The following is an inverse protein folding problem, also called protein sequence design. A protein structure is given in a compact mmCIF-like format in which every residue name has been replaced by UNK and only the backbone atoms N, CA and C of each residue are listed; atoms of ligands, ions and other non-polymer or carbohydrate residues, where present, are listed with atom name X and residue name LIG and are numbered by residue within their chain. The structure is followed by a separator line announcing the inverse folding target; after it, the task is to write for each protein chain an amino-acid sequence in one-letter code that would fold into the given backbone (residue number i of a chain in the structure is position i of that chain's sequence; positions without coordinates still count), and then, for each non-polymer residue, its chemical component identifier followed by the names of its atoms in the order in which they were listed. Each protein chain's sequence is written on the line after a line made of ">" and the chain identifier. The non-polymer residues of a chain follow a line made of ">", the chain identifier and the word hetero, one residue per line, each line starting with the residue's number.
data_IF_455678794251
#
_entry.id   IF_455678794251
#
_cell.length_a   1.000
_cell.length_b   1.000
_cell.length_c   1.000
_cell.angle_alpha   90.00
_cell.angle_beta   90.00
_cell.angle_gamma   90.00
#
_symmetry.space_group_name_H-M   'P 1'
#
loop_
_entity.id
_entity.type
_entity.pdbx_description
1 polymer ?
#
# COMPACT_ATOMS: atom_id res chain seq x y z
N UNK A 1 -4.42 -7.11 -6.38
CA UNK A 1 -5.20 -7.55 -5.13
C UNK A 1 -6.04 -5.97 -4.94
N UNK A 2 -5.37 -4.97 -4.38
CA UNK A 2 -6.13 -3.31 -4.76
C UNK A 2 -6.45 -3.12 -6.01
N UNK A 3 -5.17 -3.02 -6.78
CA UNK A 3 -5.54 -2.63 -8.85
C UNK A 3 -6.14 -3.87 -9.39
N UNK A 4 -6.08 -4.75 -8.53
CA UNK A 4 -6.95 -5.73 -9.69
C UNK A 4 -8.26 -5.49 -9.28
N UNK A 5 -8.48 -5.55 -7.58
CA UNK A 5 -9.70 -5.02 -7.28
C UNK A 5 -10.62 -3.84 -7.77
N UNK A 6 -9.90 -3.08 -8.37
CA UNK A 6 -10.53 -1.80 -8.92
C UNK A 6 -10.40 -1.82 -10.30
N UNK A 7 -9.65 -2.75 -11.22
CA UNK A 7 -10.08 -2.69 -12.63
C UNK A 7 -11.52 -3.52 -12.64
N UNK A 8 -11.39 -5.10 -11.56
CA UNK A 8 -12.54 -6.11 -12.21
C UNK A 8 -13.79 -5.57 -11.94
N UNK A 9 -14.30 -4.53 -11.30
CA UNK A 9 -15.56 -4.07 -10.71
C UNK A 9 -15.84 -2.62 -11.45
N UNK A 10 -15.26 -2.20 -13.03
CA UNK A 10 -16.07 -1.05 -13.56
C UNK A 10 -17.06 -1.32 -13.62
N UNK A 11 -18.08 -1.71 -12.52
CA UNK A 11 -19.56 -1.96 -12.68
C UNK A 11 -20.68 -1.13 -12.07
N UNK A 12 -21.24 -0.24 -12.63
CA UNK A 12 -22.54 0.46 -12.12
C UNK A 12 -23.75 0.29 -10.99
N UNK A 13 -22.75 -0.52 -9.85
CA UNK A 13 -23.52 -0.49 -8.23
C UNK A 13 -22.60 -0.66 -7.21
N UNK A 14 -22.57 0.24 -6.76
CA UNK A 14 -21.37 0.42 -5.23
C UNK A 14 -21.89 1.13 -4.39
N UNK A 15 -22.62 0.35 -3.36
CA UNK A 15 -22.81 0.46 -2.24
C UNK A 15 -21.90 0.05 -1.49
N UNK A 16 -20.77 0.61 -1.22
CA UNK A 16 -19.37 -0.02 -1.02
C UNK A 16 -18.93 0.60 0.25
N UNK A 17 -19.44 0.72 1.11
CA UNK A 17 -18.73 1.19 2.55
C UNK A 17 -19.36 2.82 2.89
N UNK A 18 -20.22 2.80 3.25
CA UNK A 18 -20.97 4.29 4.04
C UNK A 18 -20.03 4.54 5.39
N UNK A 19 -19.07 4.29 5.44
CA UNK A 19 -17.83 5.20 6.40
C UNK A 19 -18.01 6.32 6.57
N UNK A 20 -19.11 7.14 7.58
CA UNK A 20 -19.25 8.07 7.39
C UNK A 20 -17.50 9.15 7.58
N UNK A 21 -17.24 10.38 6.88
CA UNK A 21 -16.55 11.09 7.51
C UNK A 21 -16.01 11.43 8.67
N UNK A 22 -17.27 11.53 9.29
CA UNK A 22 -17.43 12.11 10.72
C UNK A 22 -16.75 11.38 11.97
N UNK A 23 -16.94 10.05 11.29
CA UNK A 23 -15.82 8.82 12.34
C UNK A 23 -14.49 8.72 12.01
N UNK A 24 -14.03 8.87 10.94
CA UNK A 24 -12.71 9.22 10.66
C UNK A 24 -12.20 10.30 11.12
N UNK A 25 -12.51 11.68 10.99
CA UNK A 25 -12.06 12.90 11.35
C UNK A 25 -11.97 12.61 12.90
N UNK A 26 -13.09 11.98 14.00
CA UNK A 26 -12.68 12.14 15.15
C UNK A 26 -11.64 10.88 15.33
N UNK A 27 -11.38 10.18 14.81
CA UNK A 27 -10.22 9.06 15.31
C UNK A 27 -8.84 9.72 14.67
N UNK A 28 -8.48 10.43 13.52
CA UNK A 28 -7.98 11.55 13.01
C UNK A 28 -7.92 13.02 13.69
N UNK A 29 -8.75 13.50 14.60
CA UNK A 29 -8.84 14.92 15.28
C UNK A 29 -7.22 15.66 15.60
N UNK A 30 -6.22 14.87 15.67
CA UNK A 30 -5.15 15.57 15.63
C UNK A 30 -4.26 15.94 14.46
N UNK A 31 -4.91 15.75 13.35
CA UNK A 31 -4.29 15.98 11.90
C UNK A 31 -4.89 16.13 11.23
N UNK A 32 -5.18 17.06 9.88
CA UNK A 32 -6.16 17.17 8.82
C UNK A 32 -5.81 15.74 7.73
N UNK A 33 -6.96 14.80 7.91
CA UNK A 33 -6.77 14.48 6.50
C UNK A 33 -7.88 14.43 5.56
N UNK A 34 -7.82 14.81 4.34
CA UNK A 34 -8.43 14.65 3.23
C UNK A 34 -8.81 13.65 2.52
N UNK A 35 -10.40 13.19 3.47
CA UNK A 35 -11.14 12.10 3.19
C UNK A 35 -12.28 13.18 2.05
N UNK A 36 -12.09 12.37 0.80
CA UNK A 36 -13.39 12.80 0.02
C UNK A 36 -14.79 12.42 0.41
N UNK A 37 -15.60 13.28 -0.18
CA UNK A 37 -17.39 12.64 0.85
C UNK A 37 -18.12 11.66 -0.10
N UNK A 38 -18.64 11.51 0.54
CA UNK A 38 -19.61 9.79 0.40
C UNK A 38 -20.22 9.77 -0.99
N UNK A 39 -21.24 11.21 -1.16
CA UNK A 39 -21.83 11.31 -2.73
C UNK A 39 -21.84 11.65 -3.46
N UNK A 40 -20.37 10.86 -3.86
CA UNK A 40 -19.55 11.38 -5.48
C UNK A 40 -20.19 10.27 -7.00
N UNK A 41 -20.80 10.75 -7.31
CA UNK A 41 -21.54 9.92 -8.35
C UNK A 41 -20.08 10.16 -9.78
N UNK A 42 -19.13 9.13 -9.66
CA UNK A 42 -18.20 9.47 -9.96
C UNK A 42 -17.47 7.90 -10.57
N UNK A 43 -16.30 7.89 -11.48
CA UNK A 43 -15.85 6.60 -11.66
C UNK A 43 -14.82 6.21 -10.57
N UNK A 44 -14.27 7.03 -9.75
CA UNK A 44 -13.27 6.79 -8.98
C UNK A 44 -13.73 6.91 -7.27
N UNK A 45 -15.09 6.78 -7.46
CA UNK A 45 -15.87 6.56 -5.54
C UNK A 45 -15.32 5.69 -5.10
N UNK A 46 -15.30 4.48 -6.03
CA UNK A 46 -14.48 3.05 -5.60
C UNK A 46 -13.08 3.43 -4.41
N UNK A 47 -12.18 4.01 -5.53
CA UNK A 47 -10.79 4.85 -4.48
C UNK A 47 -11.27 5.23 -3.07
N UNK A 48 -12.50 5.82 -3.02
CA UNK A 48 -12.68 6.61 -1.76
C UNK A 48 -12.80 5.59 -0.70
N UNK A 49 -13.70 4.83 -1.06
CA UNK A 49 -14.25 3.45 -0.05
C UNK A 49 -13.16 2.90 0.45
N UNK A 50 -11.86 2.15 -0.78
CA UNK A 50 -10.83 1.55 -0.23
C UNK A 50 -10.32 2.43 0.93
N UNK A 51 -10.06 3.88 0.63
CA UNK A 51 -8.92 4.51 1.22
C UNK A 51 -9.45 4.59 2.31
N UNK A 52 -11.01 5.12 2.89
CA UNK A 52 -11.77 5.37 3.97
C UNK A 52 -11.62 3.90 4.93
N UNK A 53 -11.70 2.69 3.83
CA UNK A 53 -11.45 1.26 5.10
C UNK A 53 -10.30 1.49 4.85
N UNK A 54 -9.30 1.60 4.49
CA UNK A 54 -7.53 1.49 4.78
C UNK A 54 -7.63 2.52 6.12
N UNK A 55 -8.11 3.73 6.08
CA UNK A 55 -8.34 4.54 7.45
C UNK A 55 -8.87 3.82 8.65
N UNK A 56 -9.96 3.33 8.29
CA UNK A 56 -10.78 2.45 9.43
C UNK A 56 -9.65 1.77 10.02
N UNK A 57 -9.40 0.57 9.09
CA UNK A 57 -8.36 -0.66 9.73
C UNK A 57 -7.61 0.29 10.34
N UNK A 58 -6.71 0.99 9.98
CA UNK A 58 -5.57 0.98 10.68
C UNK A 58 -5.65 1.88 11.97
N UNK A 59 -6.81 2.60 12.27
CA UNK A 59 -7.55 3.31 13.50
C UNK A 59 -7.21 2.05 14.78
N UNK A 60 -7.63 1.01 14.40
CA UNK A 60 -7.67 -0.86 15.00
C UNK A 60 -6.18 -1.20 15.31
N UNK A 61 -6.15 -1.84 16.46
CA UNK A 61 -5.20 -2.60 16.88
C UNK A 61 -5.40 -3.97 16.43
N UNK A 62 -6.60 -4.14 15.65
CA UNK A 62 -7.14 -5.65 15.30
C UNK A 62 -7.41 -5.81 14.05
N UNK A 63 -7.87 -6.87 13.35
CA UNK A 63 -9.02 -7.42 12.45
C UNK A 63 -10.42 -7.50 13.08
N UNK A 64 -10.31 -7.60 14.40
CA UNK A 64 -11.52 -8.58 14.94
C UNK A 64 -12.06 -6.98 15.33
N UNK A 65 -11.38 -6.16 16.23
CA UNK A 65 -12.13 -4.63 16.24
C UNK A 65 -12.58 -4.07 15.29
N UNK A 66 -11.92 -4.32 13.51
CA UNK A 66 -12.46 -3.59 12.93
C UNK A 66 -14.17 -4.21 12.18
N UNK A 67 -13.70 -6.18 12.40
CA UNK A 67 -15.59 -6.18 12.59
C UNK A 67 -16.48 -6.15 12.99
N UNK A 68 -16.14 -6.17 14.72
CA UNK A 68 -17.16 -5.34 15.60
C UNK A 68 -17.46 -4.04 15.60
N UNK A 69 -16.47 -2.98 14.50
CA UNK A 69 -16.89 -2.01 14.79
C UNK A 69 -17.68 -1.71 13.18
N UNK A 70 -17.77 -2.92 12.50
CA UNK A 70 -18.94 -2.75 11.39
C UNK A 70 -20.31 -2.96 11.92
N UNK A 71 -20.24 -3.99 12.50
CA UNK A 71 -21.72 -5.07 13.31
C UNK A 71 -22.05 -3.89 13.95
N UNK A 72 -21.41 -3.39 14.72
CA UNK A 72 -21.97 -2.04 15.91
C UNK A 72 -22.75 -1.32 15.19
N UNK A 73 -21.75 -0.47 14.41
CA UNK A 73 -21.64 0.92 13.26
C UNK A 73 -22.33 1.21 12.36
N UNK A 74 -22.42 -0.11 11.81
CA UNK A 74 -22.88 0.03 10.25
C UNK A 74 -23.67 -1.14 9.82
N UNK A 75 -24.92 -0.34 9.59
CA UNK A 75 -26.02 -1.22 8.74
C UNK A 75 -25.41 -2.02 7.46
N UNK A 76 -24.29 -1.95 6.77
CA UNK A 76 -23.70 -2.52 5.88
C UNK A 76 -23.23 -4.09 6.56
N UNK A 77 -23.52 -4.86 5.24
CA UNK A 77 -22.99 -6.41 5.30
C UNK A 77 -21.64 -6.52 4.20
N UNK A 78 -20.89 -7.01 5.10
CA UNK A 78 -19.66 -7.04 4.33
C UNK A 78 -19.21 -8.33 3.62
N UNK A 79 -19.22 -8.01 2.33
CA UNK A 79 -18.45 -9.23 0.91
C UNK A 79 -17.53 -9.73 1.28
N UNK A 80 -16.95 -10.71 0.73
CA UNK A 80 -15.77 -11.40 0.27
C UNK A 80 -14.60 -10.55 -0.19
N UNK A 81 -14.75 -9.32 -1.13
CA UNK A 81 -13.72 -8.62 -1.23
C UNK A 81 -13.32 -7.13 -0.40
N UNK A 82 -14.62 -7.08 0.29
CA UNK A 82 -14.13 -6.38 1.46
C UNK A 82 -13.37 -7.03 2.46
N UNK A 83 -14.21 -8.25 3.29
CA UNK A 83 -13.06 -8.98 4.06
C UNK A 83 -11.83 -9.53 3.71
N UNK A 84 -11.27 -9.25 2.26
CA UNK A 84 -9.94 -9.48 1.80
C UNK A 84 -9.03 -8.31 2.33
N UNK A 85 -9.70 -6.99 1.90
CA UNK A 85 -9.35 -5.33 2.22
C UNK A 85 -8.93 -5.26 3.10
N UNK A 86 -9.78 -5.70 4.83
CA UNK A 86 -10.00 -5.65 5.79
C UNK A 86 -8.75 -6.80 6.32
N UNK A 87 -8.76 -7.84 6.09
CA UNK A 87 -7.24 -8.64 6.13
C UNK A 87 -5.84 -8.02 5.60
N UNK A 88 -5.88 -7.33 4.88
CA UNK A 88 -4.41 -6.75 4.12
C UNK A 88 -4.37 -5.26 5.31
N UNK A 89 -5.52 -4.87 5.36
CA UNK A 89 -5.50 -3.52 5.79
C UNK A 89 -4.69 -3.55 7.64
N UNK A 90 -5.35 -4.32 7.83
CA UNK A 90 -5.56 -3.88 9.66
C UNK A 90 -4.44 -4.93 9.81
N UNK A 91 -3.94 -4.01 11.32
CA UNK A 91 -2.48 -4.13 11.49
C UNK A 91 -2.52 -5.67 12.44
N UNK A 92 -1.59 -6.54 12.29
CA UNK A 92 -1.51 -8.22 12.80
C UNK A 92 -0.47 -7.70 14.46
N UNK A 93 -1.11 -8.57 15.54
CA UNK A 93 -0.39 -7.98 16.32
C UNK A 93 1.51 -8.80 15.74
N UNK A 94 2.44 -8.49 15.79
CA UNK A 94 3.40 -8.95 15.58
C UNK A 94 4.29 -9.73 16.99
N UNK A 95 4.66 -10.97 17.13
CA UNK A 95 5.62 -11.02 18.02
C UNK A 95 6.92 -11.39 17.53
N UNK A 96 7.60 -10.09 16.69
CA UNK A 96 9.02 -10.46 16.27
C UNK A 96 10.12 -9.29 16.74
N UNK A 97 11.28 -10.41 17.13
CA UNK A 97 12.23 -10.26 17.50
C UNK A 97 13.48 -9.62 16.31
N UNK A 98 13.35 -10.53 15.12
CA UNK A 98 13.95 -9.91 14.21
C UNK A 98 14.33 -9.01 13.72
N UNK A 99 15.84 -8.13 13.35
CA UNK A 99 15.32 -7.12 11.98
C UNK A 99 14.81 -7.24 10.96
N UNK A 100 14.14 -6.04 10.32
CA UNK A 100 13.18 -5.99 8.72
C UNK A 100 14.23 -6.41 7.85
N UNK A 101 15.16 -5.80 7.93
CA UNK A 101 16.27 -5.39 6.32
C UNK A 101 16.60 -7.55 6.54
N UNK A 102 17.40 -8.34 7.93
CA UNK A 102 17.64 -9.29 7.81
C UNK A 102 16.72 -10.46 7.17
N UNK A 103 15.52 -10.44 7.06
CA UNK A 103 13.63 -11.11 6.87
C UNK A 103 14.29 -10.19 4.97
N UNK A 104 13.84 -9.41 4.63
CA UNK A 104 14.27 -9.22 3.49
C UNK A 104 15.52 -10.00 2.86
N UNK A 105 16.78 -9.28 3.28
CA UNK A 105 17.86 -10.92 2.82
C UNK A 105 17.76 -11.91 2.83
N UNK A 106 17.31 -12.42 3.72
CA UNK A 106 16.51 -13.78 3.58
C UNK A 106 15.40 -14.75 2.43
N UNK A 107 14.78 -13.72 1.97
CA UNK A 107 13.80 -14.24 1.06
C UNK A 107 14.27 -14.16 -0.39
N UNK A 108 13.12 -15.57 -0.98
CA UNK A 108 13.83 -15.45 -1.98
C UNK A 108 12.94 -14.62 -3.39
N UNK A 109 13.16 -14.44 -4.58
CA UNK A 109 12.84 -14.25 -5.36
C UNK A 109 11.59 -13.71 -5.49
N UNK A 110 10.45 -14.80 -5.36
CA UNK A 110 9.47 -14.82 -5.44
C UNK A 110 8.35 -13.86 -4.55
N UNK A 111 8.96 -14.24 -3.32
CA UNK A 111 8.43 -13.73 -2.31
C UNK A 111 8.85 -12.42 -2.37
N UNK A 112 9.72 -11.64 -2.95
CA UNK A 112 10.35 -10.46 -2.60
C UNK A 112 9.67 -9.80 -3.67
N UNK A 113 9.49 -10.36 -5.51
CA UNK A 113 8.21 -9.71 -5.80
C UNK A 113 6.85 -9.35 -5.44
N UNK A 114 6.36 -10.21 -5.01
CA UNK A 114 5.23 -10.21 -3.88
C UNK A 114 5.13 -8.73 -3.01
N UNK A 115 6.08 -9.30 -2.34
CA UNK A 115 6.34 -8.00 -1.45
C UNK A 115 6.36 -6.75 -1.94
N UNK A 116 7.51 -6.28 -3.00
CA UNK A 116 7.34 -5.27 -3.72
C UNK A 116 5.95 -4.36 -3.62
N UNK A 117 5.06 -5.46 -4.53
CA UNK A 117 3.98 -5.24 -5.08
C UNK A 117 3.25 -4.87 -4.35
N UNK A 118 2.78 -5.22 -2.87
CA UNK A 118 1.83 -4.68 -1.93
C UNK A 118 2.37 -3.88 -1.24
N UNK A 119 3.83 -3.32 -0.99
CA UNK A 119 3.94 -2.64 -0.20
C UNK A 119 3.96 -1.21 -1.03
N UNK A 120 4.06 -1.25 -2.41
CA UNK A 120 3.85 -0.20 -3.32
C UNK A 120 2.96 0.44 -3.37
N UNK A 121 1.74 -0.87 -3.04
CA UNK A 121 0.09 -0.51 -3.36
C UNK A 121 -0.08 0.32 -1.88
N UNK A 122 0.24 -0.40 -1.08
CA UNK A 122 -0.45 0.28 -0.08
C UNK A 122 0.60 1.66 0.74
N UNK A 123 2.05 2.02 -0.34
CA UNK A 123 2.47 3.39 -0.01
C UNK A 123 1.23 4.23 -0.50
N UNK A 124 0.60 4.05 -1.98
CA UNK A 124 -0.16 4.52 -2.59
C UNK A 124 -1.61 5.18 -2.22
N UNK A 125 -1.91 4.40 -1.18
CA UNK A 125 -2.88 4.67 -0.08
C UNK A 125 -2.62 5.67 1.30
N UNK A 126 -1.26 5.77 1.65
CA UNK A 126 -0.53 6.86 1.99
C UNK A 126 -0.37 7.88 1.44
N UNK A 127 0.01 7.77 0.13
CA UNK A 127 0.19 8.91 -0.38
C UNK A 127 -0.03 8.94 -1.99
N UNK A 128 -1.11 9.31 -2.69
CA UNK A 128 -1.50 9.24 -4.25
C UNK A 128 -0.66 10.52 -4.95
N UNK A 129 0.17 10.74 -5.09
CA UNK A 129 0.82 12.30 -6.23
C UNK A 129 -0.16 12.90 -7.08
N UNK A 130 -1.13 11.85 -7.21
CA UNK A 130 -1.88 12.21 -8.92
C UNK A 130 -3.53 12.25 -8.22
N UNK A 131 -4.04 13.18 -8.45
CA UNK A 131 -5.70 13.23 -8.50
C UNK A 131 -6.19 12.39 -9.32
N UNK A 132 -6.01 11.77 -10.16
CA UNK A 132 -6.91 11.17 -11.58
C UNK A 132 -6.66 9.16 -11.18
N UNK A 133 -7.75 8.87 -11.55
CA UNK A 133 -7.35 7.32 -11.74
C UNK A 133 -7.88 6.69 -13.09
N UNK A 134 -6.97 6.50 -13.83
CA UNK A 134 -5.75 5.76 -13.36
C UNK A 134 -4.72 6.27 -13.70
N UNK A 135 -3.72 6.22 -12.70
CA UNK A 135 -2.59 7.20 -12.33
C UNK A 135 -1.64 6.45 -12.94
N UNK A 136 -0.66 6.95 -13.32
CA UNK A 136 0.81 5.59 -14.22
C UNK A 136 1.42 5.21 -13.36
N UNK A 137 1.32 5.70 -12.18
CA UNK A 137 1.97 4.88 -10.96
C UNK A 137 0.79 3.18 -10.76
N UNK A 138 -0.13 3.51 -10.42
CA UNK A 138 -1.42 2.36 -9.98
C UNK A 138 -1.13 1.47 -11.28
N UNK A 139 -1.33 1.94 -12.93
CA UNK A 139 -1.62 1.18 -14.09
C UNK A 139 -0.07 0.30 -14.05
N UNK A 140 0.95 0.91 -13.28
CA UNK A 140 1.92 0.17 -13.52
C UNK A 140 1.74 -1.20 -12.55
N UNK A 141 1.10 -0.75 -11.18
CA UNK A 141 1.20 -2.38 -10.03
C UNK A 141 0.32 -2.96 -10.86
N UNK A 142 -0.83 -3.03 -11.46
CA UNK A 142 -1.81 -3.23 -11.69
C UNK A 142 -1.25 -4.68 -13.03
N UNK A 143 -0.33 -4.24 -13.85
CA UNK A 143 0.14 -4.46 -15.05
C UNK A 143 1.45 -5.46 -14.53
N UNK A 144 2.02 -5.62 -13.04
CA UNK A 144 2.85 -5.68 -12.16
C UNK A 144 2.68 -7.20 -12.04
N UNK A 145 1.05 -7.02 -11.19
CA UNK A 145 0.54 -7.86 -10.64
C UNK A 145 0.35 -9.16 -11.88
N UNK A 146 -0.38 -8.80 -12.98
CA UNK A 146 -0.35 -9.76 -14.02
C UNK A 146 0.48 -10.72 -14.67
N UNK A 147 1.75 -9.78 -14.15
CA UNK A 147 3.36 -10.50 -15.02
C UNK A 147 3.20 -11.44 -13.62
N UNK A 148 3.67 -11.22 -12.17
CA UNK A 148 4.35 -11.51 -11.08
C UNK A 148 3.44 -12.87 -10.98
N UNK A 149 2.14 -13.09 -11.21
CA UNK A 149 1.08 -14.46 -10.94
C UNK A 149 1.74 -15.82 -11.33
N UNK A 150 1.67 -15.51 -13.25
CA UNK A 150 2.15 -16.17 -14.04
C UNK A 150 3.48 -16.62 -14.75
N UNK A 151 4.46 -16.04 -13.85
CA UNK A 151 6.17 -16.38 -13.75
C UNK A 151 6.44 -17.48 -13.09
N UNK A 152 7.53 -18.39 -13.88
CA UNK A 152 8.27 -18.91 -13.15
C UNK A 152 9.68 -18.65 -13.33
N UNK A 153 10.12 -18.12 -12.48
CA UNK A 153 11.30 -17.31 -11.93
C UNK A 153 12.61 -17.89 -12.22
N UNK A 154 12.39 -19.53 -12.00
CA UNK A 154 13.72 -20.44 -12.42
C UNK A 154 14.18 -20.46 -13.56
N UNK A 155 13.28 -19.77 -14.49
CA UNK A 155 13.87 -20.02 -16.05
C UNK A 155 13.87 -18.64 -16.78
N UNK A 156 14.42 -17.31 -15.68
CA UNK A 156 14.63 -16.52 -16.11
C UNK A 156 16.13 -16.09 -15.60
N UNK A 157 17.17 -15.24 -17.06
CA UNK A 157 18.42 -15.10 -17.35
C UNK A 157 18.25 -14.31 -15.73
N UNK A 158 19.28 -14.16 -15.50
CA UNK A 158 19.30 -12.80 -14.27
C UNK A 158 19.84 -11.78 -14.89
N UNK A 159 19.53 -10.33 -14.63
CA UNK A 159 20.75 -9.34 -15.27
C UNK A 159 21.33 -7.94 -14.18
N UNK A 160 22.00 -7.71 -14.08
CA UNK A 160 22.32 -6.38 -13.00
C UNK A 160 21.38 -5.00 -14.12
N UNK A 161 21.33 -5.25 -15.10
CA UNK A 161 21.03 -3.25 -15.59
C UNK A 161 19.66 -3.22 -15.52
N UNK A 162 19.39 -2.01 -14.84
CA UNK A 162 18.61 -1.63 -14.75
C UNK A 162 18.40 -0.36 -15.83
N UNK A 163 17.76 -0.39 -17.32
CA UNK A 163 17.86 0.71 -18.30
C UNK A 163 16.37 1.41 -17.72
N UNK A 164 16.26 2.71 -17.19
CA UNK A 164 15.08 3.33 -16.68
C UNK A 164 15.15 4.31 -18.57
N UNK A 165 14.10 4.47 -19.24
CA UNK A 165 13.72 5.50 -20.07
C UNK A 165 12.90 6.56 -19.57
N UNK A 166 12.99 7.43 -20.17
CA UNK A 166 13.15 9.22 -19.72
C UNK A 166 13.89 9.89 -18.78
N UNK A 167 15.11 9.66 -18.44
CA UNK A 167 15.97 9.99 -16.96
C UNK A 167 15.67 11.66 -17.15
N UNK A 168 15.33 12.07 -18.13
CA UNK A 168 15.28 13.55 -17.64
C UNK A 168 13.89 14.24 -17.38
N UNK A 169 13.29 13.28 -16.78
CA UNK A 169 11.58 13.81 -16.08
C UNK A 169 11.55 13.72 -14.74
N UNK A 170 13.04 13.06 -14.55
CA UNK A 170 12.76 12.07 -12.48
C UNK A 170 13.71 13.19 -11.59
N UNK A 171 12.84 13.92 -10.91
CA UNK A 171 13.91 14.42 -9.62
C UNK A 171 14.35 12.94 -9.31
N UNK A 172 15.56 13.13 -9.17
CA UNK A 172 16.41 11.37 -8.36
C UNK A 172 16.06 11.80 -6.73
N UNK A 173 15.17 13.18 -5.89
CA UNK A 173 15.13 13.01 -4.96
C UNK A 173 13.61 12.41 -4.65
N UNK A 174 12.64 12.04 -5.68
CA UNK A 174 11.66 11.79 -5.43
C UNK A 174 11.20 9.88 -5.57
N UNK A 175 10.81 9.72 -3.85
CA UNK A 175 10.52 8.13 -4.01
C UNK A 175 9.68 7.40 -5.29
N UNK A 176 8.90 8.30 -6.38
CA UNK A 176 8.27 7.38 -7.45
C UNK A 176 9.10 6.99 -8.20
N UNK A 177 10.17 7.16 -8.29
CA UNK A 177 11.26 6.16 -9.19
C UNK A 177 10.96 4.81 -8.92
N UNK A 178 11.04 4.27 -8.11
CA UNK A 178 10.81 2.93 -7.08
C UNK A 178 9.65 2.35 -8.04
N UNK A 179 8.64 2.95 -8.26
CA UNK A 179 7.42 2.11 -9.01
C UNK A 179 7.85 2.38 -10.68
N UNK A 180 9.30 2.98 -11.01
CA UNK A 180 9.67 2.67 -12.29
C UNK A 180 10.37 1.89 -12.15
N UNK A 181 11.43 1.77 -11.64
CA UNK A 181 12.59 0.43 -11.19
C UNK A 181 11.41 -0.73 -11.14
N UNK A 182 10.01 -0.90 -10.52
CA UNK A 182 9.87 -2.02 -10.47
C UNK A 182 8.83 -2.31 -11.57
N UNK A 183 8.34 -0.85 -12.18
CA UNK A 183 7.69 -1.25 -13.96
C UNK A 183 9.23 -2.15 -14.85
N UNK A 184 10.13 -1.34 -14.27
CA UNK A 184 11.13 -1.88 -16.00
C UNK A 184 11.23 -3.52 -15.10
N UNK A 185 11.33 -3.77 -14.20
CA UNK A 185 11.77 -4.92 -13.66
C UNK A 185 10.54 -5.96 -14.22
N UNK A 186 9.13 -5.93 -14.03
CA UNK A 186 8.20 -6.30 -14.56
C UNK A 186 8.03 -6.70 -15.98
N UNK A 187 8.60 -5.21 -16.79
CA UNK A 187 9.07 -5.80 -18.36
C UNK A 187 10.11 -6.65 -18.64
N UNK A 188 11.36 -6.97 -18.06
CA UNK A 188 12.24 -7.62 -18.08
C UNK A 188 11.87 -9.06 -17.59
N UNK A 189 11.02 -9.26 -17.10
CA UNK A 189 10.22 -10.31 -16.83
C UNK A 189 9.59 -11.02 -17.78
N UNK A 190 8.56 -10.21 -18.58
CA UNK A 190 8.22 -10.38 -19.49
C UNK A 190 8.89 -10.90 -21.31
N UNK A 191 10.25 -10.56 -20.60
CA UNK A 191 11.15 -10.23 -22.22
C UNK A 191 11.77 -11.55 -21.33
N UNK A 192 11.94 -12.80 -20.56
CA UNK A 192 12.56 -13.88 -19.95
C UNK A 192 13.74 -13.22 -19.46
N UNK A 193 13.84 -12.24 -18.90
CA UNK A 193 15.01 -11.90 -17.73
C UNK A 193 14.36 -11.17 -16.40
N UNK A 194 15.14 -11.34 -15.65
CA UNK A 194 14.98 -10.50 -14.03
C UNK A 194 16.62 -9.84 -13.24
N UNK A 195 16.09 -8.80 -12.58
CA UNK A 195 16.95 -8.34 -11.92
C UNK A 195 17.22 -9.07 -10.83
N UNK A 196 18.79 -9.03 -10.64
CA UNK A 196 19.44 -9.37 -9.78
C UNK A 196 19.13 -9.36 -8.32
N UNK A 197 19.06 -8.01 -8.25
CA UNK A 197 19.26 -7.30 -6.74
C UNK A 197 17.73 -7.11 -6.14
N UNK A 198 16.67 -7.75 -6.04
CA UNK A 198 15.56 -7.36 -5.80
C UNK A 198 15.59 -7.31 -3.79
N UNK A 199 16.50 -7.72 -3.42
CA UNK A 199 16.58 -7.06 -1.81
C UNK A 199 17.01 -5.70 -2.10
N UNK A 200 17.62 -5.24 -2.70
CA UNK A 200 17.52 -3.53 -2.48
C UNK A 200 16.38 -2.69 -3.12
N UNK A 201 15.62 -3.22 -3.90
CA UNK A 201 14.51 -2.86 -4.21
C UNK A 201 13.32 -2.48 -3.19
N UNK A 202 13.49 -4.19 -2.84
CA UNK A 202 12.68 -4.49 -1.47
C UNK A 202 12.58 -3.30 -0.43
N UNK A 203 13.56 -2.81 0.20
CA UNK A 203 14.20 -2.44 1.24
C UNK A 203 13.83 -0.93 0.25
N UNK A 204 13.88 -0.88 -1.07
CA UNK A 204 13.48 1.31 -1.49
C UNK A 204 11.72 0.82 -1.28
N UNK A 205 11.27 -0.19 -1.51
CA UNK A 205 10.10 -0.31 -1.44
C UNK A 205 9.73 0.06 -0.39
N UNK A 206 10.00 -0.06 1.16
CA UNK A 206 9.61 -0.13 2.51
C UNK A 206 9.92 1.37 2.75
N UNK A 207 10.74 2.07 2.01
CA UNK A 207 11.40 3.19 2.10
C UNK A 207 10.63 3.91 1.82
N UNK A 208 9.94 3.64 0.66
CA UNK A 208 8.92 4.20 -0.38
C UNK A 208 7.58 4.70 0.52
N UNK A 209 7.18 3.62 1.32
CA UNK A 209 5.94 3.39 2.21
C UNK A 209 6.13 4.86 3.22
N UNK A 210 7.62 4.65 3.88
CA UNK A 210 7.92 5.50 5.45
C UNK A 210 7.82 7.06 4.60
N UNK A 211 8.19 6.98 3.66
CA UNK A 211 8.32 8.24 2.87
C UNK A 211 6.85 8.65 2.80
N UNK A 212 5.94 8.44 2.03
CA UNK A 212 4.55 8.16 1.94
C UNK A 212 3.70 8.81 3.12
N UNK A 213 4.16 7.76 4.20
CA UNK A 213 3.45 8.24 5.66
C UNK A 213 3.75 9.80 5.79
N UNK A 214 4.68 10.55 6.11
CA UNK A 214 5.55 11.84 6.07
C UNK A 214 5.21 12.64 5.75
N UNK A 215 5.18 12.34 4.01
CA UNK A 215 4.90 13.30 2.99
C UNK A 215 2.95 13.29 3.00
N UNK A 216 2.39 12.92 3.71
CA UNK A 216 1.05 12.58 3.59
C UNK A 216 0.76 13.81 4.91
N UNK A 217 1.31 13.81 5.97
CA UNK A 217 1.37 14.55 6.92
C UNK A 217 1.97 16.01 7.06
N UNK A 218 3.10 15.88 6.20
CA UNK A 218 4.08 17.24 6.45
C UNK A 218 3.70 18.53 6.36
N UNK A 219 2.22 18.84 5.32
CA UNK A 219 1.80 19.76 5.71
C UNK A 219 1.31 19.87 6.43
N UNK A 220 0.39 19.20 7.28
CA UNK A 220 -0.17 19.45 8.37
C UNK A 220 0.40 19.35 9.58
N UNK A 221 1.62 19.63 9.66
CA UNK A 221 2.39 20.21 11.12
C UNK A 221 1.87 21.60 11.41
N UNK A 222 1.44 22.73 10.58
CA UNK A 222 1.48 23.61 11.23
C UNK A 222 -0.51 23.57 11.45
N UNK A 223 -1.13 22.80 11.61
CA UNK A 223 -2.95 22.74 11.43
C UNK A 223 -2.71 21.68 12.74
N UNK A 224 -1.49 21.17 12.97
CA UNK A 224 -1.94 20.28 14.48
C UNK A 224 -2.31 20.47 15.62
N UNK A 225 -3.00 20.05 16.52
CA UNK A 225 -3.17 20.12 17.78
C UNK A 225 -1.98 20.09 19.08
N UNK A 226 -1.10 18.76 18.25
CA UNK A 226 -0.01 18.95 18.76
C UNK A 226 1.33 19.62 18.80
N UNK A 227 2.21 19.21 20.13
CA UNK A 227 3.63 19.93 19.91
C UNK A 227 4.37 19.10 18.58
N UNK A 228 5.16 19.66 18.62
CA UNK A 228 6.01 19.35 17.93
C UNK A 228 6.43 17.74 18.30
N UNK A 229 7.29 17.36 19.46
CA UNK A 229 7.18 16.21 19.81
C UNK A 229 6.35 15.20 20.02
N UNK A 230 5.22 15.78 19.90
CA UNK A 230 3.69 14.79 20.14
C UNK A 230 3.73 14.33 18.93
N UNK A 231 3.93 15.46 17.46
CA UNK A 231 3.08 15.03 16.68
C UNK A 231 4.29 14.07 16.06
N UNK A 232 5.81 14.14 16.20
CA UNK A 232 7.03 13.70 15.25
C UNK A 232 6.49 11.56 15.91
N UNK A 233 6.58 12.04 17.37
CA UNK A 233 5.47 10.72 18.30
C UNK A 233 4.94 9.53 17.50
N UNK A 234 3.91 10.33 16.93
CA UNK A 234 2.57 9.73 16.52
C UNK A 234 2.93 9.06 15.13
N UNK A 235 3.84 10.07 14.37
CA UNK A 235 4.06 9.75 12.96
C UNK A 235 5.21 8.18 13.32
N UNK A 236 6.20 8.53 13.87
CA UNK A 236 6.84 7.26 14.26
C UNK A 236 6.19 6.24 14.81
N UNK A 237 5.09 5.94 15.84
CA UNK A 237 4.15 4.96 16.02
C UNK A 237 3.79 4.50 15.02
N UNK A 238 3.04 5.26 13.85
CA UNK A 238 2.34 4.89 12.35
C UNK A 238 3.33 4.21 11.79
N UNK A 239 4.92 4.88 11.43
CA UNK A 239 5.79 4.13 10.69
C UNK A 239 6.09 2.30 11.19
N UNK A 240 6.21 2.35 12.60
CA UNK A 240 6.35 1.50 13.26
C UNK A 240 5.02 0.18 13.10
N UNK A 241 4.11 0.16 12.99
CA UNK A 241 2.79 -0.36 12.83
C UNK A 241 2.79 -0.69 11.33
N UNK A 242 3.16 0.16 10.88
CA UNK A 242 3.24 -0.06 9.45
C UNK A 242 4.51 -0.86 8.62
N UNK A 243 5.57 -0.84 9.68
CA UNK A 243 6.65 -1.68 9.31
C UNK A 243 6.42 -3.24 10.07
N UNK A 244 6.05 -3.04 10.98
CA UNK A 244 4.66 -4.67 11.53
C UNK A 244 4.09 -5.05 10.34
N UNK A 245 3.48 -4.56 10.26
CA UNK A 245 2.74 -4.65 8.66
C UNK A 245 3.74 -5.63 7.11
N UNK A 246 4.02 -4.89 7.29
CA UNK A 246 5.41 -5.62 6.64
C UNK A 246 6.04 -6.49 6.97
N UNK A 247 6.80 -6.84 7.92
CA UNK A 247 6.93 -7.79 8.74
C UNK A 247 5.79 -9.38 8.31
N UNK A 248 4.84 -8.80 8.84
CA UNK A 248 3.70 -9.88 8.97
C UNK A 248 3.60 -10.45 6.88
N UNK A 249 3.39 -9.18 6.17
CA UNK A 249 3.37 -9.86 4.70
C UNK A 249 4.64 -10.34 4.17
N UNK A 250 5.65 -10.55 4.65
CA UNK A 250 6.71 -11.26 4.15
C UNK A 250 6.59 -12.62 4.55
N UNK A 251 6.16 -13.01 6.34
CA UNK A 251 6.10 -13.94 6.93
C UNK A 251 5.13 -14.64 6.35
N UNK A 252 3.63 -14.15 5.78
CA UNK A 252 2.33 -14.86 5.02
C UNK A 252 3.38 -14.75 3.51
N UNK A 253 3.73 -14.15 2.89
CA UNK A 253 4.36 -14.52 1.63
C UNK A 253 5.35 -15.95 1.70
N UNK A 254 5.86 -15.90 2.64
CA UNK A 254 7.04 -17.18 2.80
C UNK A 254 6.03 -18.13 3.19
N UNK A 255 5.00 -18.49 3.79
CA UNK A 255 4.18 -19.43 3.97
C UNK A 255 3.55 -20.22 2.84
N UNK A 256 2.97 -19.04 2.01
CA UNK A 256 2.34 -19.66 0.75
C UNK A 256 3.13 -20.27 -0.15
N UNK A 257 4.27 -20.47 -0.58
CA UNK A 257 5.76 -20.98 -1.35
C UNK A 257 5.64 -22.12 -0.38
#
# INVERSE_FOLDING_TARGET
>A
MLSELIEKYNVSDWSYLNIEKHTLIKRYSWVSIYIPDINLNYPWAVRNDIIRLFYLCISFDSKSEVLKWFLENSKFKLFKPHLKLINLFCYQKSELENNFDLKIESSNNNVLLNFITIVLERSLLWYSPEPTWPSCLTSHLVKARKTIINVNIENLKSTSILVFKGDDLFDSSDYTHVFYKFKNICNQINKGEIYSDLTTIAKQAHLTLITSIRNNFEHEYNISKLSEIEYERKIDNLIKKETDWCHSQLRLLTEIN
#
